data_IF_220700008453
#
_entry.id   IF_220700008453
#
_cell.length_a   1.000
_cell.length_b   1.000
_cell.length_c   1.000
_cell.angle_alpha   90.00
_cell.angle_beta   90.00
_cell.angle_gamma   90.00
#
_symmetry.space_group_name_H-M   'P 1'
#
loop_
_entity.id
_entity.type
_entity.pdbx_description
1 polymer ?
#
# COMPACT_ATOMS: atom_id res chain seq x y z
N UNK A 1 -22.69 -1.84 -0.83
CA UNK A 1 -21.81 -2.13 -0.19
C UNK A 1 -20.21 -2.68 -0.35
N UNK A 2 -19.41 -1.96 0.20
CA UNK A 2 -17.87 -2.13 0.16
C UNK A 2 -17.78 -2.67 1.85
N UNK A 3 -16.18 -2.58 1.83
CA UNK A 3 -15.49 -2.63 2.97
C UNK A 3 -15.82 -1.78 4.13
N UNK A 4 -15.26 -0.84 3.46
CA UNK A 4 -15.37 0.71 4.65
C UNK A 4 -17.20 0.73 5.60
N UNK A 5 -17.84 0.13 4.68
CA UNK A 5 -19.30 0.54 5.15
C UNK A 5 -19.83 -0.51 5.93
N UNK A 6 -19.27 -1.90 5.80
CA UNK A 6 -18.87 -3.02 6.70
C UNK A 6 -18.37 -2.85 7.96
N UNK A 7 -16.89 -2.49 7.81
CA UNK A 7 -16.34 -1.51 9.08
C UNK A 7 -17.36 -0.73 9.89
N UNK A 8 -17.72 0.36 9.50
CA UNK A 8 -18.94 1.21 10.22
C UNK A 8 -19.87 0.86 10.96
N UNK A 9 -20.34 -0.19 9.64
CA UNK A 9 -21.40 -1.26 10.99
C UNK A 9 -20.98 -2.02 11.89
N UNK A 10 -19.59 -2.82 12.32
CA UNK A 10 -18.76 -3.00 12.81
C UNK A 10 -18.64 -2.72 14.92
N UNK A 11 -18.37 -0.88 13.58
CA UNK A 11 -17.70 -0.46 14.53
C UNK A 11 -19.07 0.55 15.70
N UNK A 12 -20.20 0.58 15.44
CA UNK A 12 -21.34 0.85 15.58
C UNK A 12 -22.29 0.05 16.78
N UNK A 13 -21.67 -1.13 16.26
CA UNK A 13 -22.14 -2.14 17.42
C UNK A 13 -20.77 -2.49 18.40
N UNK A 14 -19.84 -1.74 18.49
CA UNK A 14 -18.73 -1.80 19.32
C UNK A 14 -19.05 -1.27 20.52
N UNK A 15 -18.54 -1.51 21.81
CA UNK A 15 -18.72 -0.58 22.78
C UNK A 15 -17.45 -0.07 23.55
N UNK A 16 -16.10 -0.32 22.52
CA UNK A 16 -15.05 -0.53 23.32
C UNK A 16 -15.00 1.47 23.51
N UNK A 17 -13.53 1.87 24.04
CA UNK A 17 -13.01 3.66 23.88
C UNK A 17 -12.25 3.35 22.52
N UNK A 18 -11.19 2.56 22.14
CA UNK A 18 -10.92 2.55 21.16
C UNK A 18 -11.42 1.47 20.22
N UNK A 19 -11.13 1.37 19.03
CA UNK A 19 -11.86 0.94 17.97
C UNK A 19 -10.60 -0.20 16.93
N UNK A 20 -10.31 -1.27 16.87
CA UNK A 20 -9.64 -1.62 16.08
C UNK A 20 -10.13 -2.48 14.69
N UNK A 21 -10.10 -2.08 13.78
CA UNK A 21 -9.63 -3.07 12.67
C UNK A 21 -8.68 -3.57 12.17
N UNK A 22 -8.62 -4.77 12.08
CA UNK A 22 -8.08 -6.04 10.97
C UNK A 22 -8.65 -6.73 9.81
N UNK A 23 -7.65 -6.42 8.95
CA UNK A 23 -8.36 -7.88 7.99
C UNK A 23 -8.04 -8.94 8.36
N UNK A 24 -9.30 -9.44 7.40
CA UNK A 24 -9.76 -11.16 7.89
C UNK A 24 -8.43 -12.26 7.79
N UNK A 25 -7.75 -12.09 6.83
CA UNK A 25 -6.23 -12.57 6.30
C UNK A 25 -5.27 -12.18 6.95
N UNK A 26 -5.47 -11.56 8.19
CA UNK A 26 -3.91 -10.87 9.23
C UNK A 26 -4.62 -12.17 10.32
N UNK A 27 -2.80 -12.40 10.52
CA UNK A 27 -2.24 -13.19 11.96
C UNK A 27 -1.92 -12.14 12.72
N UNK A 28 -2.41 -12.32 14.28
CA UNK A 28 -1.99 -10.90 15.11
C UNK A 28 -0.78 -12.30 16.16
N UNK A 29 -0.07 -11.43 16.38
CA UNK A 29 0.93 -12.03 17.50
C UNK A 29 -0.08 -11.69 19.07
N UNK A 30 0.86 -12.76 19.71
CA UNK A 30 0.36 -13.21 21.03
C UNK A 30 0.20 -11.38 21.82
N UNK A 31 1.26 -10.99 21.69
CA UNK A 31 1.12 -9.75 22.31
C UNK A 31 0.23 -8.59 21.94
N UNK A 32 -0.21 -8.32 20.96
CA UNK A 32 -0.51 -7.78 19.75
C UNK A 32 -1.16 -6.35 20.81
N UNK A 33 -2.33 -7.25 21.21
CA UNK A 33 -3.09 -6.48 22.29
C UNK A 33 -2.70 -5.81 23.47
N UNK A 34 -1.64 -6.28 24.20
CA UNK A 34 -0.83 -5.72 25.09
C UNK A 34 -0.07 -3.91 25.09
N UNK A 35 0.35 -4.68 24.02
CA UNK A 35 1.07 -3.47 22.78
C UNK A 35 0.26 -1.53 22.90
N UNK A 36 -0.75 -2.38 22.37
CA UNK A 36 -1.85 -1.66 21.96
C UNK A 36 -2.38 -0.80 23.50
N UNK A 37 -2.99 -1.45 24.11
CA UNK A 37 -3.17 -1.16 25.51
C UNK A 37 -2.69 -0.36 26.20
N UNK A 38 -1.12 -1.06 26.20
CA UNK A 38 -0.17 0.09 27.18
C UNK A 38 0.03 1.18 26.20
N UNK A 39 0.03 1.25 25.10
CA UNK A 39 0.61 2.97 24.14
C UNK A 39 -0.80 3.80 23.92
N UNK A 40 -2.26 2.88 24.90
CA UNK A 40 -3.47 4.06 24.43
C UNK A 40 -3.22 4.16 26.31
N UNK A 41 -2.49 3.63 27.10
CA UNK A 41 -2.52 4.23 28.20
C UNK A 41 -1.71 5.35 28.44
N UNK A 42 -0.33 5.38 28.10
CA UNK A 42 0.52 5.96 28.26
C UNK A 42 1.09 7.30 27.31
N UNK A 43 -0.10 7.27 26.38
CA UNK A 43 0.05 8.10 25.20
C UNK A 43 -1.52 8.64 24.95
N UNK A 44 -2.09 9.71 25.02
CA UNK A 44 -3.29 10.02 24.58
C UNK A 44 -2.71 10.02 22.88
N UNK A 45 -3.63 8.96 22.53
CA UNK A 45 -3.39 8.66 20.94
C UNK A 45 -4.78 8.61 20.12
N UNK A 46 -4.63 9.07 19.38
CA UNK A 46 -6.16 9.78 18.63
C UNK A 46 -6.43 8.45 17.52
N UNK A 47 -5.32 8.56 16.58
CA UNK A 47 -5.08 6.90 15.76
C UNK A 47 -4.16 6.52 15.67
N UNK A 48 -4.04 5.65 15.51
CA UNK A 48 -2.72 4.14 14.93
C UNK A 48 -2.63 3.83 14.24
N UNK A 49 -1.83 2.64 14.04
CA UNK A 49 -1.63 1.60 12.83
C UNK A 49 -0.29 1.06 13.32
N UNK A 50 -0.03 -0.47 13.01
CA UNK A 50 1.20 -0.68 12.84
C UNK A 50 1.37 -1.75 11.62
N UNK A 51 2.91 -1.59 11.18
CA UNK A 51 3.61 -2.62 10.41
C UNK A 51 3.13 -3.75 9.98
N UNK A 52 2.82 -4.10 8.14
CA UNK A 52 2.40 -5.82 8.12
C UNK A 52 4.00 -5.76 8.35
N UNK A 53 3.99 -7.54 8.46
CA UNK A 53 4.89 -8.22 8.12
C UNK A 53 5.11 -9.60 7.63
N UNK A 54 5.76 -9.97 6.68
CA UNK A 54 6.01 -11.30 6.04
C UNK A 54 5.69 -12.71 6.91
N UNK A 55 4.69 -13.78 7.03
CA UNK A 55 5.06 -14.82 7.72
C UNK A 55 6.13 -16.09 7.52
N UNK A 56 6.35 -16.60 8.22
CA UNK A 56 7.26 -17.93 7.90
C UNK A 56 6.75 -18.66 6.52
N UNK A 57 5.12 -18.86 7.22
CA UNK A 57 4.72 -19.82 5.86
C UNK A 57 4.91 -19.19 4.43
N UNK A 58 4.97 -18.23 4.37
CA UNK A 58 4.52 -17.59 2.87
C UNK A 58 5.59 -18.35 1.42
N UNK A 59 4.54 -18.90 0.58
CA UNK A 59 5.13 -19.26 -0.70
C UNK A 59 6.50 -18.13 -1.18
N UNK A 60 7.08 -19.10 -2.07
CA UNK A 60 8.23 -18.00 -2.75
C UNK A 60 7.40 -17.10 -3.62
N UNK A 61 5.98 -16.88 -4.33
CA UNK A 61 5.36 -16.33 -5.08
C UNK A 61 5.04 -15.03 -3.79
N UNK A 62 4.80 -15.61 -2.98
CA UNK A 62 4.52 -14.32 -1.76
C UNK A 62 5.75 -13.71 -1.40
N UNK A 63 6.63 -14.18 -1.09
CA UNK A 63 8.06 -13.39 -0.23
C UNK A 63 8.22 -12.90 -1.50
N UNK A 64 8.32 -12.89 -2.82
CA UNK A 64 8.25 -12.20 -4.25
C UNK A 64 7.83 -11.02 -3.93
N UNK A 65 6.09 -11.33 -4.29
CA UNK A 65 5.07 -9.85 -3.98
C UNK A 65 5.65 -9.31 -2.94
N UNK A 66 5.76 -9.79 -1.42
CA UNK A 66 6.37 -8.70 -0.05
C UNK A 66 7.19 -8.25 -0.37
N UNK A 67 8.67 -8.54 -1.37
CA UNK A 67 9.97 -7.71 -1.59
C UNK A 67 9.22 -6.55 -2.61
N UNK A 68 8.87 -7.20 -3.75
CA UNK A 68 8.28 -5.93 -4.60
C UNK A 68 7.50 -4.55 -3.86
N UNK A 69 6.60 -5.09 -2.79
CA UNK A 69 5.71 -3.99 -2.00
C UNK A 69 6.59 -3.25 -0.97
N UNK A 70 7.67 -3.80 -0.01
CA UNK A 70 8.78 -3.10 0.56
C UNK A 70 10.08 -2.56 0.28
N UNK A 71 10.21 -3.09 -1.09
CA UNK A 71 11.57 -2.34 -1.61
C UNK A 71 12.03 -0.97 -1.87
N UNK A 72 12.63 -0.56 -1.46
CA UNK A 72 12.80 1.08 -1.92
C UNK A 72 12.79 0.96 -3.37
N UNK A 73 13.62 0.31 -4.18
CA UNK A 73 13.30 0.60 -5.68
C UNK A 73 12.29 0.81 -6.40
N UNK A 74 11.26 -0.06 -5.81
CA UNK A 74 9.68 -0.22 -6.48
C UNK A 74 8.63 0.87 -5.42
N UNK A 75 8.80 1.00 -4.34
CA UNK A 75 7.65 1.85 -3.65
C UNK A 75 8.21 2.81 -3.04
N UNK A 76 9.71 2.93 -3.01
CA UNK A 76 10.47 4.29 -3.09
C UNK A 76 10.49 4.29 -1.27
N UNK A 77 10.58 3.23 -0.71
CA UNK A 77 10.12 2.55 0.95
C UNK A 77 9.15 3.22 1.61
N UNK A 78 8.26 3.78 0.70
CA UNK A 78 7.31 4.04 1.42
C UNK A 78 6.53 2.99 2.28
N UNK A 79 7.08 2.05 2.37
CA UNK A 79 6.30 0.98 2.98
C UNK A 79 7.57 0.04 3.64
N UNK A 80 7.30 -0.12 5.13
CA UNK A 80 8.43 -0.30 5.77
C UNK A 80 9.45 0.36 6.78
N UNK A 81 9.58 1.59 6.21
CA UNK A 81 10.48 2.44 6.45
C UNK A 81 10.32 2.95 8.13
N UNK A 82 11.04 2.77 9.41
CA UNK A 82 11.46 3.38 10.32
C UNK A 82 11.19 4.54 10.79
N UNK A 83 11.18 5.72 9.71
CA UNK A 83 11.62 6.65 9.98
C UNK A 83 10.89 7.34 9.09
N UNK A 84 9.45 7.71 8.76
CA UNK A 84 8.88 8.48 7.79
C UNK A 84 8.61 10.33 8.44
N UNK A 85 9.12 11.10 7.25
CA UNK A 85 9.50 12.38 7.45
C UNK A 85 7.90 13.17 7.66
N UNK A 86 7.05 11.89 7.26
CA UNK A 86 5.73 12.49 6.87
C UNK A 86 4.92 12.29 7.93
N UNK A 87 3.79 12.62 8.52
CA UNK A 87 2.46 11.96 9.34
C UNK A 87 2.48 10.60 8.90
N UNK A 88 2.06 9.80 9.74
CA UNK A 88 1.97 8.21 9.45
C UNK A 88 0.48 8.12 9.13
N UNK A 89 0.24 7.11 7.84
CA UNK A 89 -1.33 7.20 7.17
C UNK A 89 -1.41 5.73 8.00
N UNK A 90 -2.29 5.44 9.19
CA UNK A 90 -3.00 4.32 9.36
C UNK A 90 -3.61 3.27 8.12
N UNK A 91 -3.30 2.03 8.04
CA UNK A 91 -3.98 1.54 7.16
C UNK A 91 -5.03 0.43 7.70
N UNK A 92 -6.31 0.37 6.88
CA UNK A 92 -7.29 -0.35 7.56
C UNK A 92 -7.11 -1.88 8.18
N UNK A 93 -5.61 -2.79 7.35
CA UNK A 93 -5.18 -4.21 7.39
C UNK A 93 -5.28 -3.91 9.33
N UNK A 94 -4.40 -3.56 9.68
CA UNK A 94 -4.09 -2.89 10.88
C UNK A 94 -4.11 -1.42 11.51
N UNK A 95 -5.33 -0.47 11.82
CA UNK A 95 -5.91 0.34 11.98
C UNK A 95 -6.46 0.49 13.59
N UNK A 96 -6.30 1.37 14.10
CA UNK A 96 -7.54 1.94 15.23
C UNK A 96 -7.29 3.61 15.87
N UNK A 97 -8.58 3.66 16.03
CA UNK A 97 -8.99 5.22 16.56
C UNK A 97 -9.59 5.19 17.98
N UNK A 98 -9.93 6.13 18.66
CA UNK A 98 -10.70 6.31 19.56
C UNK A 98 -11.92 6.64 19.32
N UNK A 99 -13.09 6.23 19.79
CA UNK A 99 -14.20 6.00 19.41
C UNK A 99 -14.49 7.54 19.04
N UNK A 100 -14.28 8.41 19.32
CA UNK A 100 -14.29 9.82 19.80
C UNK A 100 -14.00 10.06 18.10
N UNK A 101 -12.72 9.91 17.86
CA UNK A 101 -11.96 10.30 16.49
C UNK A 101 -13.41 9.52 15.16
N UNK A 102 -13.11 8.66 15.52
CA UNK A 102 -14.55 7.53 14.30
C UNK A 102 -15.36 8.17 14.38
N UNK A 103 -16.07 8.80 15.38
CA UNK A 103 -17.59 9.31 15.45
C UNK A 103 -17.47 10.57 14.89
N UNK A 104 -16.59 11.53 15.18
CA UNK A 104 -16.08 13.14 14.93
C UNK A 104 -15.75 13.07 13.22
N UNK A 105 -15.14 11.70 12.35
CA UNK A 105 -14.39 11.92 10.90
C UNK A 105 -16.23 10.78 10.50
N UNK A 106 -16.87 10.67 10.56
CA UNK A 106 -17.82 10.10 10.18
C UNK A 106 -17.91 8.55 9.87
N UNK A 107 -16.04 8.27 10.59
CA UNK A 107 -15.92 6.88 10.40
C UNK A 107 -15.19 6.61 8.38
N UNK A 108 -15.33 5.11 7.61
CA UNK A 108 -15.26 5.34 6.50
C UNK A 108 -16.25 5.43 5.64
N UNK A 109 -15.76 6.46 4.38
CA UNK A 109 -16.78 6.74 2.89
C UNK A 109 -16.78 5.38 2.06
N UNK A 110 -17.95 5.67 1.57
CA UNK A 110 -18.08 4.23 0.70
C UNK A 110 -17.31 4.17 -0.64
N UNK A 111 -15.59 3.99 -0.74
CA UNK A 111 -15.24 4.04 -1.65
C UNK A 111 -14.74 2.56 -1.94
N UNK A 112 -14.56 2.37 -2.62
CA UNK A 112 -14.50 0.36 -3.10
C UNK A 112 -12.78 0.31 -3.11
N UNK A 113 -11.96 1.29 -3.24
CA UNK A 113 -10.43 1.20 -3.04
C UNK A 113 -9.31 2.56 -1.91
N UNK A 114 -8.65 2.57 -1.51
CA UNK A 114 -8.52 3.71 -0.39
C UNK A 114 -9.29 4.48 0.61
N UNK A 115 -9.98 3.90 0.57
CA UNK A 115 -11.44 3.88 1.86
C UNK A 115 -10.60 4.54 2.92
N UNK A 116 -9.18 3.53 3.88
CA UNK A 116 -8.58 4.06 4.76
C UNK A 116 -7.67 4.94 4.54
N UNK A 117 -7.37 5.22 3.03
CA UNK A 117 -6.35 6.77 3.04
C UNK A 117 -6.75 7.44 3.31
N UNK A 118 -8.27 8.10 2.52
CA UNK A 118 -9.14 8.91 2.62
C UNK A 118 -10.10 8.95 3.80
N UNK A 119 -9.95 8.11 5.13
CA UNK A 119 -10.34 8.13 6.27
C UNK A 119 -8.92 8.68 7.10
N UNK A 120 -7.67 8.35 6.80
CA UNK A 120 -6.37 8.62 7.96
C UNK A 120 -6.18 10.24 7.39
N UNK A 121 -6.99 10.76 6.15
CA UNK A 121 -6.33 11.74 5.62
C UNK A 121 -7.30 12.58 6.19
N UNK A 122 -8.50 12.54 6.67
CA UNK A 122 -9.90 13.59 7.33
C UNK A 122 -9.62 13.28 8.79
N UNK A 123 -9.10 12.87 9.34
CA UNK A 123 -8.52 12.18 10.92
C UNK A 123 -7.24 13.32 11.05
N UNK A 124 -6.77 13.48 9.97
CA UNK A 124 -5.29 14.69 10.51
C UNK A 124 -5.93 16.04 9.81
N UNK A 125 -6.48 15.67 8.97
CA UNK A 125 -6.93 17.60 8.86
C UNK A 125 -8.23 17.75 9.57
N UNK A 126 -8.89 17.24 10.49
CA UNK A 126 -9.80 17.25 11.63
C UNK A 126 -8.73 18.15 13.19
N UNK A 127 -6.76 18.01 12.91
CA UNK A 127 -6.27 18.30 13.88
C UNK A 127 -5.83 16.93 14.80
N UNK A 128 -6.38 16.05 14.83
CA UNK A 128 -6.25 14.41 15.42
C UNK A 128 -4.58 14.06 14.81
N UNK A 129 -4.02 13.65 16.03
CA UNK A 129 -2.74 12.68 15.58
C UNK A 129 -3.01 11.42 15.44
N UNK A 130 -1.91 11.11 14.28
CA UNK A 130 -1.71 9.41 14.11
C UNK A 130 -0.90 9.44 14.49
N UNK A 131 -0.19 7.84 14.69
CA UNK A 131 1.03 7.59 15.25
C UNK A 131 1.63 6.11 14.67
N UNK A 132 2.47 5.21 14.53
CA UNK A 132 2.88 4.21 13.96
C UNK A 132 3.10 3.40 15.37
N UNK A 133 2.99 2.32 15.47
CA UNK A 133 3.17 1.34 16.79
C UNK A 133 3.85 -0.05 15.92
N UNK A 134 5.46 0.27 15.99
CA UNK A 134 6.18 -0.43 14.99
C UNK A 134 5.76 -2.03 16.26
N UNK A 135 5.75 -2.27 17.00
CA UNK A 135 5.64 -3.43 17.91
C UNK A 135 4.06 -4.19 17.55
N UNK A 136 2.76 -2.98 17.27
CA UNK A 136 1.32 -3.59 17.04
C UNK A 136 1.48 -3.93 15.52
N UNK A 137 2.74 -4.80 14.83
CA UNK A 137 2.66 -5.71 13.66
C UNK A 137 1.43 -6.54 13.48
N UNK A 138 1.04 -6.96 12.10
CA UNK A 138 0.59 -8.09 12.27
C UNK A 138 1.05 -8.86 10.66
N UNK A 139 0.66 -10.19 11.12
CA UNK A 139 1.24 -10.81 9.44
C UNK A 139 0.16 -10.75 8.44
N UNK A 140 -0.01 -9.90 7.52
CA UNK A 140 -0.88 -9.80 6.52
C UNK A 140 -0.72 -10.63 5.42
N UNK A 141 -1.09 -11.56 4.78
CA UNK A 141 -1.46 -12.64 3.76
C UNK A 141 -0.96 -12.03 2.58
N UNK A 142 0.03 -12.14 1.61
CA UNK A 142 0.41 -11.82 0.26
C UNK A 142 -0.50 -12.37 -0.75
N UNK A 143 -1.17 -11.63 -1.87
CA UNK A 143 -1.73 -12.68 -2.68
C UNK A 143 -1.21 -13.72 -3.06
N UNK A 144 -2.07 -14.69 -3.51
CA UNK A 144 -0.99 -15.99 -4.26
C UNK A 144 -0.70 -16.21 -5.40
N UNK A 145 -1.29 -15.24 -5.92
CA UNK A 145 -0.84 -15.25 -7.76
C UNK A 145 -0.60 -14.02 -7.84
N UNK A 146 0.49 -13.97 -8.95
CA UNK A 146 0.73 -12.75 -9.96
C UNK A 146 -0.53 -11.77 -10.22
N UNK A 147 -1.72 -12.45 -11.29
CA UNK A 147 -2.69 -12.22 -11.51
C UNK A 147 -3.58 -11.20 -10.30
N UNK A 148 -3.78 -11.83 -9.20
CA UNK A 148 -4.66 -11.54 -8.25
C UNK A 148 -3.44 -9.77 -7.72
N UNK A 149 -2.02 -10.08 -7.81
CA UNK A 149 -1.38 -9.24 -7.22
C UNK A 149 -1.20 -8.17 -8.34
N UNK A 150 -1.10 -8.16 -9.50
CA UNK A 150 -1.80 -6.94 -10.53
C UNK A 150 -2.99 -6.35 -10.63
N UNK A 151 -4.10 -7.08 -10.11
CA UNK A 151 -5.52 -6.30 -10.32
C UNK A 151 -5.64 -5.72 -8.83
N UNK A 152 -4.74 -6.01 -7.77
CA UNK A 152 -4.89 -5.09 -6.54
C UNK A 152 -3.55 -3.76 -6.45
N UNK A 153 -2.64 -4.10 -7.40
CA UNK A 153 -2.13 -2.88 -8.02
C UNK A 153 -2.31 -2.02 -8.76
N UNK A 154 -3.10 -2.27 -9.82
CA UNK A 154 -3.92 -1.23 -10.53
C UNK A 154 -4.81 -0.44 -10.35
N UNK A 155 -5.92 -1.21 -8.86
CA UNK A 155 -6.43 -0.68 -8.58
C UNK A 155 -6.33 0.20 -7.48
N UNK A 156 -5.13 0.11 -6.86
CA UNK A 156 -4.37 1.39 -5.78
C UNK A 156 -3.66 2.39 -6.89
N UNK A 157 -3.32 2.26 -8.30
CA UNK A 157 -2.99 3.50 -9.27
C UNK A 157 -4.36 4.09 -9.24
N UNK A 158 -5.49 2.86 -9.75
CA UNK A 158 -6.85 4.32 -9.86
C UNK A 158 -7.37 4.71 -8.87
N UNK A 159 -7.30 4.21 -7.65
CA UNK A 159 -7.90 4.55 -5.97
C UNK A 159 -6.51 5.98 -5.76
N UNK A 160 -5.69 6.48 -6.20
CA UNK A 160 -4.58 7.58 -6.26
C UNK A 160 -5.70 8.70 -6.88
N UNK A 161 -5.71 8.69 -7.70
CA UNK A 161 -6.90 9.83 -9.00
C UNK A 161 -7.83 9.70 -7.97
N UNK A 162 -9.16 9.18 -7.60
CA UNK A 162 -9.70 9.32 -6.72
C UNK A 162 -9.96 9.98 -5.42
N UNK A 163 -8.60 9.88 -4.78
CA UNK A 163 -8.50 9.88 -3.57
C UNK A 163 -7.92 11.41 -3.95
N UNK A 164 -7.15 12.32 -4.86
CA UNK A 164 -6.71 12.97 -5.67
C UNK A 164 -8.00 14.16 -5.79
N UNK A 165 -8.84 13.36 -6.20
CA UNK A 165 -10.41 14.65 -6.23
C UNK A 165 -11.09 14.78 -4.94
N UNK A 166 -10.89 13.88 -4.02
CA UNK A 166 -11.12 14.20 -2.84
C UNK A 166 -10.37 15.42 -1.48
N UNK A 167 -9.09 14.56 -1.96
CA UNK A 167 -8.00 15.29 -1.30
C UNK A 167 -6.77 15.78 -2.42
N UNK A 168 -7.06 16.94 -2.89
CA UNK A 168 -5.74 17.31 -4.10
C UNK A 168 -4.63 17.72 -3.40
N UNK A 169 -4.19 17.63 -2.32
CA UNK A 169 -3.29 17.59 -1.47
C UNK A 169 -2.61 16.53 -1.21
N UNK A 170 -3.12 15.26 -1.61
CA UNK A 170 -2.63 13.80 -1.47
C UNK A 170 -1.98 13.15 -2.46
N UNK A 171 -2.25 14.08 -3.73
CA UNK A 171 -0.86 13.77 -4.82
C UNK A 171 0.39 14.15 -5.20
N UNK A 172 1.30 13.29 -4.70
CA UNK A 172 2.88 13.47 -4.99
C UNK A 172 3.56 13.17 -6.12
N UNK A 173 4.94 13.84 -6.60
CA UNK A 173 5.53 13.57 -7.58
C UNK A 173 5.58 12.05 -7.71
N UNK A 174 5.79 11.43 -6.34
CA UNK A 174 6.56 9.63 -6.26
C UNK A 174 5.22 9.03 -7.16
N UNK A 175 3.89 9.48 -7.26
CA UNK A 175 3.26 8.93 -7.60
C UNK A 175 2.82 8.35 -9.35
N UNK A 176 3.39 9.55 -10.03
CA UNK A 176 3.91 9.16 -11.09
C UNK A 176 4.83 8.66 -11.42
N UNK A 177 5.93 8.01 -11.18
CA UNK A 177 6.74 7.27 -11.26
C UNK A 177 6.45 5.83 -11.99
N UNK A 178 5.73 5.51 -11.33
CA UNK A 178 5.20 3.99 -12.48
C UNK A 178 4.84 4.66 -13.41
N UNK A 179 3.95 5.65 -13.56
CA UNK A 179 3.50 5.70 -15.02
C UNK A 179 4.79 6.10 -15.76
N UNK A 180 5.45 7.18 -15.81
CA UNK A 180 6.55 7.49 -16.29
C UNK A 180 7.53 5.97 -16.40
N UNK A 181 7.60 5.22 -15.72
CA UNK A 181 8.19 3.99 -15.88
C UNK A 181 7.52 2.69 -16.74
N UNK A 182 6.58 3.01 -16.57
CA UNK A 182 5.71 2.20 -18.27
C UNK A 182 5.98 3.05 -19.68
N UNK A 183 5.79 4.28 -19.51
CA UNK A 183 6.23 4.89 -20.51
C UNK A 183 7.56 4.68 -21.40
N UNK A 184 8.47 4.93 -20.24
CA UNK A 184 9.64 4.52 -20.16
C UNK A 184 10.06 3.27 -21.12
N UNK A 185 9.68 2.49 -20.53
CA UNK A 185 9.72 0.58 -21.12
C UNK A 185 8.88 0.77 -22.45
N UNK A 186 7.84 1.40 -22.60
CA UNK A 186 7.43 1.24 -23.86
C UNK A 186 8.18 2.21 -25.25
N UNK A 187 8.85 2.92 -24.69
CA UNK A 187 9.81 3.78 -25.47
C UNK A 187 11.29 2.99 -25.61
N UNK A 188 11.81 2.32 -24.73
CA UNK A 188 12.96 1.20 -24.84
C UNK A 188 12.49 0.30 -25.87
N UNK A 189 11.16 -0.93 -25.64
CA UNK A 189 11.12 -1.59 -26.65
C UNK A 189 10.53 -1.51 -28.01
N UNK A 190 10.35 -0.08 -28.01
CA UNK A 190 10.04 0.65 -29.40
C UNK A 190 11.22 0.74 -29.92
N UNK A 191 12.12 1.50 -29.72
CA UNK A 191 13.23 2.11 -29.97
C UNK A 191 14.72 0.16 -30.11
N UNK A 192 14.11 -0.48 -29.66
CA UNK A 192 14.77 -1.85 -29.90
C UNK A 192 14.74 -2.34 -31.01
N UNK A 193 13.23 -1.65 -31.45
CA UNK A 193 12.65 -2.34 -32.75
C UNK A 193 13.28 -1.48 -33.98
N UNK A 194 12.92 -0.63 -33.56
CA UNK A 194 13.50 0.78 -35.04
C UNK A 194 15.06 1.09 -34.96
N UNK A 195 15.92 1.36 -34.16
CA UNK A 195 16.76 1.72 -33.84
C UNK A 195 17.99 1.05 -33.18
N UNK A 196 17.96 0.35 -32.17
CA UNK A 196 19.04 -0.61 -31.69
C UNK A 196 18.43 -1.90 -30.49
N UNK A 197 19.03 -2.90 -30.54
CA UNK A 197 18.63 -3.87 -29.59
C UNK A 197 19.24 -3.14 -27.91
N UNK A 198 19.96 -2.33 -28.14
CA UNK A 198 20.99 -2.16 -27.05
C UNK A 198 19.92 -1.70 -26.07
N UNK A 199 18.54 -0.88 -26.62
CA UNK A 199 17.76 -0.14 -25.57
C UNK A 199 17.04 -1.24 -24.49
N UNK A 200 17.21 -1.91 -24.65
CA UNK A 200 16.62 -3.49 -23.93
C UNK A 200 17.71 -3.43 -22.78
N UNK A 201 18.64 -3.18 -22.95
CA UNK A 201 20.20 -3.37 -21.95
C UNK A 201 19.25 -3.24 -20.36
N UNK A 202 18.95 -1.38 -20.70
CA UNK A 202 18.02 -0.59 -19.29
C UNK A 202 17.33 -1.51 -18.72
N UNK A 203 16.24 -2.41 -19.64
CA UNK A 203 15.30 -3.14 -18.77
C UNK A 203 16.02 -4.16 -18.02
N UNK A 204 16.85 -4.64 -18.95
CA UNK A 204 18.23 -5.78 -18.23
C UNK A 204 18.47 -5.62 -17.17
N UNK A 205 19.15 -4.33 -17.34
CA UNK A 205 19.82 -4.08 -15.65
C UNK A 205 19.11 -3.57 -14.75
N UNK A 206 18.07 -2.85 -15.15
CA UNK A 206 16.78 -2.81 -14.07
C UNK A 206 16.47 -3.91 -12.99
N UNK A 207 16.09 -5.22 -14.07
CA UNK A 207 15.57 -6.63 -13.88
C UNK A 207 17.08 -7.23 -12.89
N UNK A 208 18.16 -7.00 -13.21
CA UNK A 208 19.26 -7.04 -12.60
C UNK A 208 19.70 -6.97 -11.18
N UNK A 209 19.17 -4.99 -11.18
CA UNK A 209 18.95 -4.46 -9.97
C UNK A 209 18.02 -5.19 -8.85
N UNK A 210 16.90 -6.05 -9.29
CA UNK A 210 15.71 -6.15 -8.56
C UNK A 210 16.09 -7.42 -8.27
N UNK A 211 16.24 -8.36 -9.07
CA UNK A 211 17.41 -9.64 -8.71
C UNK A 211 18.28 -9.62 -7.65
N UNK A 212 19.46 -8.94 -7.62
CA UNK A 212 20.65 -9.04 -6.58
C UNK A 212 20.03 -8.48 -5.94
N UNK A 213 19.01 -7.19 -5.64
CA UNK A 213 18.53 -6.72 -3.90
C UNK A 213 17.62 -7.82 -3.71
N UNK A 214 17.05 -8.61 -4.38
CA UNK A 214 16.01 -9.40 -3.79
C UNK A 214 16.29 -10.36 -3.35
N UNK A 215 17.65 -10.70 -3.98
CA UNK A 215 18.53 -12.22 -3.70
C UNK A 215 19.51 -11.58 -2.10
N UNK A 216 19.64 -10.59 -1.89
CA UNK A 216 20.76 -10.09 -0.97
C UNK A 216 19.42 -10.41 0.39
N UNK A 217 18.67 -9.77 0.29
CA UNK A 217 17.29 -9.63 1.00
C UNK A 217 16.50 -11.20 1.38
N UNK A 218 16.41 -11.77 0.34
CA UNK A 218 15.63 -13.50 0.99
C UNK A 218 16.68 -14.10 1.22
N UNK A 219 18.20 -14.54 0.57
CA UNK A 219 18.89 -15.46 0.49
C UNK A 219 18.32 -16.37 -0.02
N UNK A 220 17.31 -15.98 -1.51
CA UNK A 220 16.72 -17.20 -2.07
C UNK A 220 17.11 -16.99 -3.76
N UNK A 221 17.38 -17.81 -4.50
CA UNK A 221 17.38 -17.53 -5.86
C UNK A 221 16.25 -17.90 -6.45
N UNK A 222 15.34 -18.57 -5.89
CA UNK A 222 14.21 -18.93 -6.73
C UNK A 222 13.31 -17.49 -6.47
N UNK A 223 13.22 -17.14 -4.94
CA UNK A 223 12.41 -15.90 -4.86
C UNK A 223 12.91 -14.94 -5.13
N UNK A 224 14.21 -14.21 -5.82
CA UNK A 224 14.42 -13.48 -6.53
C UNK A 224 14.03 -13.60 -8.00
N UNK A 225 14.46 -14.32 -8.78
CA UNK A 225 13.97 -14.39 -10.10
C UNK A 225 12.37 -13.95 -9.73
N UNK A 226 11.39 -14.67 -9.10
CA UNK A 226 9.91 -13.90 -9.17
C UNK A 226 10.02 -13.16 -8.48
N UNK A 227 10.79 -11.92 -7.94
CA UNK A 227 10.58 -11.29 -7.57
C UNK A 227 10.96 -9.70 -8.08
N UNK A 228 11.71 -10.58 -9.84
CA UNK A 228 11.73 -9.09 -10.51
C UNK A 228 10.30 -9.60 -11.27
N UNK A 229 9.69 -10.69 -11.48
CA UNK A 229 8.48 -10.43 -11.81
C UNK A 229 7.46 -9.67 -11.32
N UNK A 230 7.71 -9.70 -10.09
CA UNK A 230 6.57 -9.20 -9.28
C UNK A 230 6.90 -7.51 -9.08
N UNK A 231 8.50 -6.97 -9.75
CA UNK A 231 8.63 -5.53 -9.27
C UNK A 231 8.19 -5.11 -10.49
N UNK A 232 8.13 -5.65 -11.44
CA UNK A 232 7.55 -5.22 -13.00
C UNK A 232 5.85 -5.21 -12.73
N UNK A 233 5.30 -6.21 -12.17
CA UNK A 233 4.04 -6.02 -11.71
C UNK A 233 3.80 -5.22 -11.22
N UNK A 234 4.34 -5.03 -9.85
CA UNK A 234 4.21 -3.61 -9.39
C UNK A 234 4.22 -1.87 -9.52
N UNK A 235 5.28 -1.99 -10.66
CA UNK A 235 5.42 -0.92 -11.30
C UNK A 235 4.62 -0.41 -12.76
N UNK A 236 4.17 -1.59 -13.77
CA UNK A 236 3.08 -1.60 -14.68
C UNK A 236 1.53 -2.01 -14.03
N UNK A 237 1.67 -2.23 -13.48
CA UNK A 237 0.01 -2.40 -12.89
C UNK A 237 -0.45 -0.96 -12.51
N UNK A 238 0.57 -0.58 -11.21
CA UNK A 238 0.11 1.00 -10.87
C UNK A 238 0.13 1.92 -11.77
N UNK A 239 1.11 2.07 -13.10
CA UNK A 239 1.49 3.03 -14.10
C UNK A 239 0.03 2.88 -14.42
N UNK A 240 -0.23 1.62 -15.23
CA UNK A 240 -1.50 1.70 -15.86
C UNK A 240 -2.36 1.73 -15.31
N UNK A 241 -2.56 1.54 -14.14
CA UNK A 241 -4.17 1.66 -13.51
C UNK A 241 -4.33 3.23 -13.13
N UNK A 242 -3.00 3.92 -12.66
CA UNK A 242 -2.96 5.28 -12.70
C UNK A 242 -3.53 6.04 -14.06
N UNK A 243 -2.71 5.71 -15.02
CA UNK A 243 -3.19 6.83 -16.64
C UNK A 243 -4.36 6.38 -16.89
N UNK A 244 -4.85 5.06 -16.68
CA UNK A 244 -6.50 4.94 -17.25
C UNK A 244 -6.91 5.64 -16.17
N UNK A 245 -6.87 5.82 -14.83
CA UNK A 245 -7.80 6.81 -13.90
C UNK A 245 -7.53 8.54 -14.05
N UNK A 246 -6.76 8.96 -14.89
CA UNK A 246 -6.46 9.56 -15.17
C UNK A 246 -7.19 10.22 -17.04
N UNK A 247 -7.25 9.54 -17.60
CA UNK A 247 -8.22 9.15 -18.76
C UNK A 247 -9.87 9.42 -18.44
N UNK A 248 -9.98 8.42 -17.83
CA UNK A 248 -11.48 8.14 -17.68
C UNK A 248 -11.91 9.52 -16.57
N UNK A 249 -11.16 9.59 -15.39
CA UNK A 249 -11.99 10.84 -14.58
C UNK A 249 -11.52 12.71 -15.30
N UNK A 250 -10.57 12.29 -15.44
CA UNK A 250 -9.85 13.71 -16.19
C UNK A 250 -10.16 14.35 -17.64
N UNK A 251 -10.19 13.38 -18.71
CA UNK A 251 -10.86 13.39 -19.56
C UNK A 251 -12.26 13.41 -20.18
N UNK A 252 -12.43 11.95 -19.52
CA UNK A 252 -14.04 11.97 -19.75
C UNK A 252 -15.01 12.56 -18.96
N UNK A 253 -14.21 13.19 -17.84
CA UNK A 253 -15.41 13.87 -16.99
C UNK A 253 -15.98 12.52 -16.33
N UNK A 254 -15.94 11.44 -15.96
CA UNK A 254 -17.11 10.46 -15.16
C UNK A 254 -16.50 11.25 -14.24
N UNK A 255 -18.14 11.22 -13.65
CA UNK A 255 -18.97 11.57 -11.95
C UNK A 255 -18.29 10.10 -11.30
#
# INVERSE_FOLDING_TARGET
SGPGLSRNYGANCAGGEYLLFLDSDCIVPPEYIAVIKQACRTKKIDAFGGPDRAHHSFTSIQKAINYSMTSFFTTGGIRGQKKTMEKFHPRSFNMGCSKKVFEFTEGFRGLRFGEDIDMSIRIMEAGFDTCLLPEAYVYHKRRTSFRKFFKQVYNSGMARINLFRLHPQSLKLVHFLPSVFVIGCLICLAASCFLSPYYLLAIGLLALLFFTDSLRLNKNVKVAFLSVIASFIQLTAYGIGFIHAVFLYGILHRK
#
